data_IF_308723079659
#
_entry.id   IF_308723079659
#
_cell.length_a   1.000
_cell.length_b   1.000
_cell.length_c   1.000
_cell.angle_alpha   90.00
_cell.angle_beta   90.00
_cell.angle_gamma   90.00
#
_symmetry.space_group_name_H-M   'P 1'
#
loop_
_entity.id
_entity.type
_entity.pdbx_description
1 polymer ?
#
# COMPACT_ATOMS: atom_id res chain seq x y z
N UNK A 1 16.47 -11.63 5.32
CA UNK A 1 14.98 -10.61 6.22
C UNK A 1 13.46 -11.03 5.79
N UNK A 2 12.75 -10.15 5.28
CA UNK A 2 11.34 -10.62 4.71
C UNK A 2 11.11 -10.76 2.98
N UNK A 3 12.72 -9.51 2.98
CA UNK A 3 12.75 -10.25 1.20
C UNK A 3 12.70 -11.05 0.74
N UNK A 4 13.75 -12.28 1.36
CA UNK A 4 13.88 -13.65 0.74
C UNK A 4 12.14 -14.43 0.80
N UNK A 5 11.65 -14.17 1.65
CA UNK A 5 9.88 -14.22 1.29
C UNK A 5 9.50 -13.99 0.16
N UNK A 6 9.83 -13.19 -0.34
CA UNK A 6 8.90 -12.87 -1.80
C UNK A 6 8.70 -13.68 -2.90
N UNK A 7 7.15 -14.04 -3.33
CA UNK A 7 6.54 -14.31 -3.88
C UNK A 7 5.49 -14.36 -4.57
N UNK A 8 5.26 -14.04 -5.89
CA UNK A 8 3.76 -13.72 -6.54
C UNK A 8 2.85 -14.46 -6.69
N UNK A 9 1.91 -14.49 -6.07
CA UNK A 9 0.74 -15.99 -6.33
C UNK A 9 -0.33 -14.54 -7.82
N UNK A 10 -0.60 -13.43 -6.74
CA UNK A 10 -1.45 -12.51 -7.81
C UNK A 10 -1.05 -10.93 -7.30
N UNK A 11 0.15 -11.00 -6.60
CA UNK A 11 0.59 -9.99 -6.56
C UNK A 11 1.53 -9.17 -7.27
N UNK A 12 2.42 -8.47 -7.53
CA UNK A 12 3.06 -7.93 -8.78
C UNK A 12 4.71 -8.28 -8.33
N UNK A 13 5.04 -8.05 -7.05
CA UNK A 13 6.10 -7.48 -6.50
C UNK A 13 6.51 -8.23 -5.41
N UNK A 14 6.21 -9.50 -4.96
CA UNK A 14 5.93 -10.30 -4.16
C UNK A 14 5.56 -10.40 -2.71
N UNK A 15 4.50 -9.53 -2.79
CA UNK A 15 3.66 -9.12 -1.65
C UNK A 15 3.23 -10.22 -1.00
N UNK A 16 2.57 -11.21 -1.72
CA UNK A 16 2.01 -12.24 -0.96
C UNK A 16 2.89 -13.37 -0.23
N UNK A 17 4.03 -13.83 -0.41
CA UNK A 17 4.47 -14.80 0.07
C UNK A 17 5.41 -13.95 1.55
N UNK A 18 5.43 -12.48 1.04
CA UNK A 18 6.08 -11.88 2.59
C UNK A 18 5.06 -11.89 3.53
N UNK A 19 3.55 -11.90 2.81
CA UNK A 19 2.32 -11.46 3.50
C UNK A 19 1.43 -13.08 4.39
N UNK A 20 2.31 -14.15 3.58
CA UNK A 20 1.86 -15.24 3.92
C UNK A 20 2.74 -15.62 5.32
N UNK A 21 4.27 -15.65 5.21
CA UNK A 21 5.06 -15.35 6.15
C UNK A 21 4.96 -14.57 7.61
N UNK A 22 4.21 -13.77 7.44
CA UNK A 22 3.79 -12.43 8.52
C UNK A 22 2.81 -12.82 8.74
N UNK A 23 1.47 -13.70 8.28
CA UNK A 23 0.31 -14.53 8.87
C UNK A 23 1.32 -15.58 9.66
N UNK A 24 1.77 -16.40 8.89
CA UNK A 24 2.17 -17.95 9.44
C UNK A 24 2.93 -17.30 11.50
N UNK A 25 3.81 -16.18 11.43
CA UNK A 25 4.27 -15.91 12.65
C UNK A 25 3.23 -15.70 13.47
N UNK A 26 2.32 -14.49 12.95
CA UNK A 26 1.74 -14.26 13.82
C UNK A 26 0.27 -14.61 14.49
N UNK A 27 0.39 -15.65 13.76
CA UNK A 27 -0.73 -16.89 14.42
C UNK A 27 -1.96 -15.75 14.58
N UNK A 28 -2.83 -15.02 13.67
CA UNK A 28 -3.86 -13.95 14.42
C UNK A 28 -5.07 -15.33 14.64
N UNK A 29 -6.03 -14.39 14.56
CA UNK A 29 -7.18 -15.24 15.34
C UNK A 29 -8.05 -15.83 13.68
N UNK A 30 -8.56 -17.05 13.69
CA UNK A 30 -8.96 -17.50 12.47
C UNK A 30 -10.39 -16.60 12.32
N UNK A 31 -11.08 -16.75 13.34
CA UNK A 31 -12.31 -16.07 13.29
C UNK A 31 -12.73 -14.70 12.91
N UNK A 32 -11.03 -13.76 12.94
CA UNK A 32 -11.42 -12.45 12.22
C UNK A 32 -10.50 -12.21 11.06
N UNK A 33 -11.00 -13.18 10.19
CA UNK A 33 -10.35 -13.18 8.90
C UNK A 33 -10.96 -11.74 8.04
N UNK A 34 -10.51 -10.82 7.91
CA UNK A 34 -10.86 -9.62 7.05
C UNK A 34 -9.63 -9.05 6.87
N UNK A 35 -9.87 -8.60 4.93
CA UNK A 35 -9.23 -7.65 4.62
C UNK A 35 -9.67 -6.28 4.13
N UNK A 36 -8.82 -5.29 3.51
CA UNK A 36 -9.24 -3.99 2.85
C UNK A 36 -8.56 -4.03 1.89
N UNK A 37 -8.83 -3.60 0.49
CA UNK A 37 -7.97 -2.91 -0.63
C UNK A 37 -9.11 -1.99 -1.05
N UNK A 38 -8.29 -0.75 -1.62
CA UNK A 38 -8.56 -0.06 -2.27
C UNK A 38 -7.53 0.56 -3.76
N UNK A 39 -7.94 0.93 -4.19
CA UNK A 39 -7.28 0.90 -6.28
C UNK A 39 -6.84 -0.86 -6.50
N UNK A 40 -8.62 -1.42 -5.93
CA UNK A 40 -8.47 -2.71 -6.25
C UNK A 40 -9.33 -3.30 -7.31
N UNK A 41 -9.17 -2.58 -8.76
CA UNK A 41 -9.07 -2.47 -9.95
C UNK A 41 -10.51 -3.90 -10.17
N UNK A 42 -9.42 -5.20 -10.60
CA UNK A 42 -10.74 -6.20 -11.23
C UNK A 42 -10.53 -6.99 -9.43
N UNK A 43 -9.51 -6.87 -8.72
CA UNK A 43 -9.85 -7.46 -7.42
C UNK A 43 -8.97 -8.75 -7.38
N UNK A 44 -8.08 -9.20 -8.47
CA UNK A 44 -7.35 -9.98 -8.88
C UNK A 44 -6.09 -9.48 -9.49
N UNK A 45 -6.30 -8.94 -10.40
CA UNK A 45 -4.55 -8.53 -11.28
C UNK A 45 -3.68 -7.78 -10.14
N UNK A 46 -2.57 -7.87 -9.77
CA UNK A 46 -1.99 -7.05 -8.80
C UNK A 46 -2.39 -6.83 -7.72
N UNK A 47 -3.28 -7.78 -7.12
CA UNK A 47 -3.91 -7.81 -5.99
C UNK A 47 -3.23 -8.07 -4.52
N UNK A 48 -2.74 -7.46 -3.34
CA UNK A 48 -1.94 -7.62 -2.63
C UNK A 48 -2.90 -9.09 -1.57
N UNK A 49 -4.07 -8.95 -1.99
CA UNK A 49 -4.75 -9.65 -0.57
C UNK A 49 -6.09 -10.62 -1.44
N UNK A 50 -5.90 -10.44 -3.02
CA UNK A 50 -6.96 -11.54 -3.24
C UNK A 50 -6.15 -13.25 -2.84
N UNK A 51 -5.12 -13.36 -3.13
CA UNK A 51 -5.00 -14.48 -2.49
C UNK A 51 -5.27 -14.90 -1.14
N UNK A 52 -5.70 -14.32 0.25
CA UNK A 52 -6.00 -14.55 1.31
C UNK A 52 -7.82 -14.79 0.98
N UNK A 53 -8.47 -14.10 -0.17
CA UNK A 53 -9.69 -14.16 -0.08
C UNK A 53 -9.63 -16.29 -0.79
N UNK A 54 -8.75 -16.14 -2.11
CA UNK A 54 -9.23 -17.11 -2.65
C UNK A 54 -8.66 -18.55 -1.88
N UNK A 55 -7.63 -18.61 -1.33
CA UNK A 55 -6.45 -19.94 -0.52
C UNK A 55 -6.71 -19.77 0.90
N UNK A 56 -7.32 -18.55 1.61
CA UNK A 56 -7.01 -18.29 2.91
C UNK A 56 -8.51 -18.12 3.60
N UNK A 57 -9.43 -18.28 2.91
CA UNK A 57 -11.00 -18.21 3.75
C UNK A 57 -10.94 -16.52 4.35
N UNK A 58 -10.13 -15.74 4.17
CA UNK A 58 -10.51 -14.24 4.27
C UNK A 58 -11.94 -13.50 3.57
N UNK A 59 -12.94 -12.46 4.39
CA UNK A 59 -13.87 -12.31 4.06
C UNK A 59 -12.84 -10.63 3.47
N UNK A 60 -13.58 -9.85 2.52
CA UNK A 60 -12.63 -9.03 1.95
C UNK A 60 -13.71 -7.55 1.85
N UNK A 61 -13.17 -6.14 1.75
CA UNK A 61 -13.59 -5.20 1.46
C UNK A 61 -13.22 -4.73 0.16
N UNK A 62 -13.46 -4.56 -1.22
CA UNK A 62 -12.88 -4.21 -1.97
C UNK A 62 -13.47 -2.70 -2.48
N UNK A 63 -12.16 -1.87 -2.94
CA UNK A 63 -12.74 0.00 -3.34
C UNK A 63 -12.12 -0.24 -4.81
N UNK A 64 -13.44 0.15 -5.87
CA UNK A 64 -12.43 0.81 -6.87
C UNK A 64 -13.22 1.94 -7.32
N UNK A 65 -12.89 3.22 -7.45
CA UNK A 65 -13.20 4.03 -8.02
C UNK A 65 -14.16 4.38 -9.18
N UNK A 66 -13.11 3.99 -10.27
CA UNK A 66 -13.21 4.06 -11.67
C UNK A 66 -14.43 3.07 -12.08
N UNK A 67 -15.35 3.31 -12.70
CA UNK A 67 -16.63 2.53 -12.75
C UNK A 67 -16.25 1.27 -14.17
N UNK A 68 -15.54 1.73 -14.91
CA UNK A 68 -15.09 0.29 -16.06
C UNK A 68 -14.36 -0.75 -15.19
N UNK A 69 -13.69 -0.08 -14.09
CA UNK A 69 -12.79 -1.09 -13.07
C UNK A 69 -13.59 -1.89 -12.23
N UNK A 70 -14.26 -1.07 -11.59
CA UNK A 70 -15.53 -1.61 -10.97
C UNK A 70 -16.14 -2.71 -11.62
N UNK A 71 -16.79 -2.91 -12.66
CA UNK A 71 -17.54 -3.72 -13.56
C UNK A 71 -16.77 -5.18 -13.37
N UNK A 72 -15.31 -4.79 -13.50
CA UNK A 72 -14.90 -6.18 -13.35
C UNK A 72 -14.63 -6.53 -12.42
N UNK A 73 -14.17 -5.85 -11.41
CA UNK A 73 -14.39 -6.33 -9.87
C UNK A 73 -16.01 -6.97 -9.69
N UNK A 74 -16.91 -6.22 -9.99
CA UNK A 74 -17.85 -7.72 -9.74
C UNK A 74 -18.06 -8.65 -10.33
N UNK A 75 -17.29 -9.03 -11.40
CA UNK A 75 -17.39 -10.31 -11.94
C UNK A 75 -16.86 -10.77 -11.06
N UNK A 76 -15.80 -10.64 -10.42
CA UNK A 76 -14.85 -11.39 -9.33
C UNK A 76 -16.01 -11.89 -8.27
N UNK A 77 -16.67 -10.77 -7.89
CA UNK A 77 -17.03 -10.80 -6.66
C UNK A 77 -18.66 -11.86 -6.98
N UNK A 78 -19.06 -11.63 -7.86
CA UNK A 78 -20.08 -12.86 -8.36
C UNK A 78 -19.61 -14.40 -8.03
N UNK A 79 -17.92 -14.38 -8.24
CA UNK A 79 -17.41 -15.86 -8.19
C UNK A 79 -16.91 -15.65 -6.31
N UNK A 80 -16.62 -15.11 -5.92
CA UNK A 80 -15.99 -14.64 -4.68
C UNK A 80 -16.85 -13.70 -3.46
N UNK A 81 -17.97 -15.07 -3.41
CA UNK A 81 -19.28 -13.83 -2.30
C UNK A 81 -18.48 -13.38 -0.97
N UNK A 82 -17.33 -13.80 -0.63
CA UNK A 82 -16.50 -12.78 0.62
C UNK A 82 -16.11 -11.19 0.24
N UNK A 83 -16.16 -11.10 -1.13
CA UNK A 83 -15.76 -9.72 -1.54
C UNK A 83 -16.77 -9.17 -0.90
N UNK A 84 -17.15 -7.41 -0.42
CA UNK A 84 -17.96 -6.68 -0.81
C UNK A 84 -17.88 -5.68 -1.24
N UNK A 85 -17.88 -5.42 -2.69
CA UNK A 85 -17.37 -4.12 -3.36
C UNK A 85 -18.22 -3.06 -3.20
N UNK A 86 -17.53 -2.06 -3.15
CA UNK A 86 -17.70 -0.50 -3.51
C UNK A 86 -17.25 0.57 -4.62
N UNK A 87 -18.06 1.01 -5.27
CA UNK A 87 -17.86 1.81 -6.41
C UNK A 87 -17.66 3.62 -5.75
N UNK A 88 -16.10 3.62 -4.76
CA UNK A 88 -15.52 5.25 -4.56
C UNK A 88 -14.43 5.25 -4.57
N UNK A 89 -14.29 6.48 -4.85
CA UNK A 89 -13.44 7.21 -4.37
C UNK A 89 -12.92 7.61 -3.30
N UNK A 90 -11.80 6.62 -2.54
CA UNK A 90 -11.56 7.27 -1.12
C UNK A 90 -11.04 8.44 -1.22
N UNK A 91 -12.10 8.79 0.10
CA UNK A 91 -11.46 10.26 0.09
C UNK A 91 -10.61 10.42 1.68
N UNK A 92 -9.75 11.08 1.85
CA UNK A 92 -8.31 11.41 3.22
C UNK A 92 -9.71 12.18 3.96
N UNK A 93 -10.50 13.14 3.81
CA UNK A 93 -11.17 14.43 4.26
C UNK A 93 -11.98 13.17 5.04
N UNK A 94 -12.08 13.63 6.71
CA UNK A 94 -13.12 13.32 7.59
C UNK A 94 -14.29 12.84 7.55
N UNK A 95 -14.69 14.05 7.06
CA UNK A 95 -16.27 14.40 7.31
C UNK A 95 -16.86 13.70 5.63
N UNK A 96 -16.06 13.38 4.94
CA UNK A 96 -16.55 12.57 3.61
C UNK A 96 -17.28 11.60 3.82
N UNK A 97 -18.07 11.12 3.14
CA UNK A 97 -18.93 10.54 3.16
C UNK A 97 -18.32 9.08 2.11
N UNK A 98 -17.09 9.46 1.79
CA UNK A 98 -16.72 8.36 0.60
C UNK A 98 -14.72 8.00 1.59
N UNK A 99 -14.95 8.91 3.46
CA UNK A 99 -13.92 8.82 3.64
C UNK A 99 -14.00 6.92 3.88
N UNK A 100 -12.57 6.46 4.48
CA UNK A 100 -12.17 5.03 4.06
C UNK A 100 -13.25 4.47 5.94
N UNK A 101 -13.54 5.15 6.56
CA UNK A 101 -13.94 5.10 8.03
C UNK A 101 -15.24 5.04 7.52
N UNK A 102 -15.87 5.70 6.80
CA UNK A 102 -17.31 5.79 6.61
C UNK A 102 -17.95 5.10 5.42
N UNK A 103 -16.97 4.16 4.53
CA UNK A 103 -16.73 3.26 3.77
C UNK A 103 -16.74 1.80 4.61
N UNK A 104 -16.10 1.59 5.37
CA UNK A 104 -16.14 0.48 6.82
C UNK A 104 -17.20 0.13 7.96
N UNK A 105 -17.42 1.69 8.59
CA UNK A 105 -18.93 1.08 8.87
C UNK A 105 -19.97 0.63 8.29
N UNK A 106 -20.36 0.19 6.94
CA UNK A 106 -21.14 0.31 6.25
C UNK A 106 -21.24 -1.50 6.10
N UNK A 107 -19.71 -2.03 6.63
CA UNK A 107 -19.53 -3.83 6.48
C UNK A 107 -19.59 -4.05 8.10
N UNK A 108 -19.36 -5.81 8.11
CA UNK A 108 -18.68 -6.02 9.45
C UNK A 108 -17.36 -6.31 9.53
N UNK A 109 -16.88 -5.83 8.81
CA UNK A 109 -15.20 -5.47 9.22
C UNK A 109 -14.86 -4.96 10.80
N UNK A 110 -13.90 -5.94 11.15
CA UNK A 110 -13.49 -5.49 12.66
C UNK A 110 -12.74 -4.26 12.89
N UNK A 111 -13.06 -3.50 13.82
CA UNK A 111 -11.87 -1.72 13.82
C UNK A 111 -10.60 -2.55 13.75
N UNK A 112 -10.52 -3.81 14.31
CA UNK A 112 -8.51 -4.07 14.33
C UNK A 112 -8.61 -5.19 13.53
N UNK A 113 -9.16 -5.74 12.49
CA UNK A 113 -8.87 -6.19 11.23
C UNK A 113 -8.02 -7.07 10.67
N UNK A 114 -7.05 -7.90 9.97
CA UNK A 114 -6.08 -8.17 9.49
C UNK A 114 -4.86 -7.63 8.70
N UNK A 115 -5.24 -7.09 7.31
CA UNK A 115 -4.75 -6.41 6.58
C UNK A 115 -5.24 -5.35 5.90
N UNK A 116 -4.78 -4.19 5.69
CA UNK A 116 -5.57 -3.10 4.80
C UNK A 116 -3.97 -2.74 4.00
N UNK A 117 -4.53 -3.11 2.48
CA UNK A 117 -3.76 -2.61 1.46
C UNK A 117 -4.07 -1.42 0.50
N UNK A 118 -2.99 -0.57 0.44
CA UNK A 118 -3.47 0.99 -0.10
C UNK A 118 -2.65 0.84 -1.38
N UNK A 119 -3.09 1.58 -2.63
CA UNK A 119 -2.65 1.65 -4.11
C UNK A 119 -3.46 2.44 -4.40
N UNK A 120 -3.75 3.90 -4.82
CA UNK A 120 -4.52 4.38 -5.60
C UNK A 120 -3.27 5.83 -6.28
N UNK A 121 -2.25 5.36 -6.33
CA UNK A 121 -1.02 6.20 -6.93
C UNK A 121 -1.16 8.02 -6.52
N UNK A 122 -1.91 8.12 -5.47
CA UNK A 122 -1.73 9.84 -4.89
C UNK A 122 -1.56 9.93 -3.94
N UNK A 123 -3.00 10.10 -2.80
CA UNK A 123 -3.14 10.13 -1.15
C UNK A 123 -3.13 9.26 -0.56
N UNK A 124 -2.63 7.86 -0.85
CA UNK A 124 -2.26 6.92 -0.08
C UNK A 124 -2.10 6.95 1.19
N UNK A 125 -1.30 7.96 1.81
CA UNK A 125 -0.35 8.53 3.38
C UNK A 125 -1.87 8.86 3.51
N UNK A 126 -2.31 9.97 2.67
CA UNK A 126 -3.48 10.88 3.30
C UNK A 126 -4.84 9.98 4.41
N UNK A 127 -4.74 9.16 3.42
CA UNK A 127 -6.33 8.29 3.65
C UNK A 127 -5.73 7.41 4.62
N UNK A 128 -4.29 6.89 4.80
CA UNK A 128 -3.71 6.28 6.28
C UNK A 128 -3.74 7.03 7.53
N UNK A 129 -3.44 8.33 6.95
CA UNK A 129 -3.30 9.46 8.31
C UNK A 129 -5.05 9.71 9.05
N UNK A 130 -5.73 9.48 7.94
CA UNK A 130 -7.45 9.91 8.25
C UNK A 130 -8.27 8.78 8.52
N UNK A 131 -7.51 7.61 8.70
CA UNK A 131 -8.20 6.15 9.50
C UNK A 131 -7.81 6.45 11.12
N UNK A 132 -9.02 6.39 11.58
CA UNK A 132 -8.24 7.32 13.39
C UNK A 132 -9.14 5.92 14.31
N UNK A 133 -10.29 5.37 13.96
CA UNK A 133 -11.07 4.39 14.19
C UNK A 133 -10.89 3.18 14.37
N UNK A 134 -10.55 2.92 12.93
CA UNK A 134 -9.83 1.12 12.74
C UNK A 134 -8.28 1.52 12.72
N UNK A 135 -7.78 0.08 13.32
CA UNK A 135 -6.30 -0.09 13.15
C UNK A 135 -6.31 -1.49 12.95
N UNK A 136 -5.71 -1.66 11.55
CA UNK A 136 -5.48 -2.81 10.93
C UNK A 136 -3.98 -3.21 11.47
N UNK A 137 -3.62 -4.65 11.75
CA UNK A 137 -2.57 -5.82 12.16
C UNK A 137 -1.54 -5.31 11.48
N UNK A 138 -1.99 -5.44 9.86
CA UNK A 138 -0.59 -5.53 8.90
C UNK A 138 -1.31 -4.49 7.54
N UNK A 139 -0.26 -3.23 7.35
CA UNK A 139 -0.63 -1.98 6.79
C UNK A 139 0.34 -2.66 5.56
N UNK A 140 -0.15 -2.32 3.86
CA UNK A 140 0.27 -2.57 2.90
C UNK A 140 0.30 -1.07 2.24
N UNK A 141 1.31 0.01 1.68
CA UNK A 141 0.91 0.70 1.07
C UNK A 141 2.09 1.54 -0.11
N UNK A 142 1.23 1.54 -0.79
CA UNK A 142 2.54 2.30 -2.06
C UNK A 142 3.26 3.69 -1.77
N UNK A 143 4.19 3.45 -2.40
CA UNK A 143 5.23 5.14 -2.00
C UNK A 143 5.90 4.91 -3.60
N UNK A 144 6.41 6.14 -3.53
CA UNK A 144 7.09 7.08 -4.49
C UNK A 144 8.52 6.31 -4.64
N UNK A 145 8.91 5.19 -4.64
CA UNK A 145 9.94 4.09 -4.77
C UNK A 145 10.90 4.74 -4.94
N UNK A 146 10.45 5.47 -6.50
CA UNK A 146 12.11 6.40 -7.00
C UNK A 146 12.73 7.50 -6.13
N UNK A 147 12.31 7.56 -5.25
CA UNK A 147 12.28 8.37 -3.90
C UNK A 147 13.28 7.84 -3.07
N UNK A 148 14.75 8.29 -3.01
CA UNK A 148 15.57 7.35 -2.14
C UNK A 148 14.99 8.06 -0.97
N UNK A 149 15.35 7.36 0.04
CA UNK A 149 15.50 7.31 2.01
C UNK A 149 16.21 8.93 1.94
N UNK A 150 15.51 9.48 2.83
CA UNK A 150 16.00 10.99 3.32
C UNK A 150 14.81 12.09 2.63
N UNK A 151 14.38 11.52 1.55
CA UNK A 151 13.81 12.75 0.94
C UNK A 151 12.55 12.68 1.65
N UNK A 152 11.67 13.80 2.10
CA UNK A 152 10.42 14.04 2.83
C UNK A 152 9.58 14.72 1.79
N UNK A 153 8.11 13.67 0.83
CA UNK A 153 7.65 13.86 -0.13
C UNK A 153 5.91 13.61 0.50
N UNK A 154 4.83 14.43 0.21
CA UNK A 154 3.74 14.15 0.26
C UNK A 154 3.12 13.90 -0.65
N UNK A 155 2.15 13.49 -1.13
CA UNK A 155 1.19 13.80 -2.77
C UNK A 155 0.38 15.06 -2.44
N UNK A 156 0.75 15.74 -3.42
CA UNK A 156 0.52 17.24 -3.52
C UNK A 156 0.71 18.27 -5.40
N UNK A 157 0.34 19.08 -5.24
CA UNK A 157 0.54 19.65 -6.24
C UNK A 157 1.94 19.93 -6.83
N UNK A 158 2.42 19.20 -8.15
CA UNK A 158 3.28 18.79 -8.58
C UNK A 158 4.63 17.56 -8.21
N UNK A 159 3.71 16.82 -7.20
CA UNK A 159 4.54 15.38 -6.33
C UNK A 159 3.34 14.45 -6.57
N UNK A 160 3.99 13.83 -6.94
CA UNK A 160 3.33 12.05 -7.27
C UNK A 160 3.56 11.52 -5.98
N UNK A 161 2.76 10.93 -5.41
CA UNK A 161 2.89 9.99 -4.63
C UNK A 161 3.84 10.17 -3.14
N UNK A 162 3.41 9.50 -2.23
CA UNK A 162 4.65 9.88 -0.65
C UNK A 162 5.57 9.03 -0.80
N UNK A 163 6.69 9.50 -0.37
CA UNK A 163 8.56 8.92 -0.09
C UNK A 163 8.20 7.92 1.13
N UNK A 164 9.43 7.40 0.88
CA UNK A 164 9.69 6.02 1.89
C UNK A 164 9.16 6.96 3.26
N UNK A 165 10.41 7.77 3.58
CA UNK A 165 10.82 8.69 4.44
C UNK A 165 9.39 9.45 5.23
N UNK A 166 8.40 9.89 4.53
CA UNK A 166 6.95 10.35 4.87
C UNK A 166 6.24 9.29 5.70
N UNK A 167 6.26 8.14 4.87
CA UNK A 167 5.78 6.84 5.18
C UNK A 167 5.80 6.59 6.53
N UNK A 168 7.71 6.07 6.98
CA UNK A 168 7.99 5.91 7.88
C UNK A 168 7.67 6.70 9.11
N UNK A 169 8.18 7.97 8.82
CA UNK A 169 8.01 8.85 10.29
C UNK A 169 6.69 8.81 10.75
N UNK A 170 5.50 8.55 9.67
CA UNK A 170 3.89 8.15 10.30
C UNK A 170 3.82 6.86 10.98
N UNK A 171 4.52 6.00 10.09
CA UNK A 171 4.35 4.77 10.43
C UNK A 171 4.71 4.56 12.09
N UNK A 172 6.23 4.55 12.28
CA UNK A 172 6.40 5.18 13.58
C UNK A 172 6.08 5.60 14.96
N UNK A 173 5.93 6.85 14.32
CA UNK A 173 4.86 7.83 15.06
C UNK A 173 3.60 7.09 16.07
N UNK A 174 2.53 6.39 14.36
CA UNK A 174 1.46 5.59 15.01
C UNK A 174 1.93 4.16 15.43
N UNK A 175 2.86 4.06 15.96
CA UNK A 175 3.29 2.49 16.62
C UNK A 175 3.13 1.30 15.60
N UNK A 176 3.51 1.30 14.45
CA UNK A 176 3.99 0.48 13.14
C UNK A 176 5.61 -0.05 13.08
N UNK A 177 5.92 -0.88 12.21
CA UNK A 177 6.71 -1.71 12.07
C UNK A 177 7.30 -1.35 10.83
N UNK A 178 8.20 -1.14 10.11
CA UNK A 178 7.99 -2.00 8.33
C UNK A 178 9.25 -2.82 8.82
N UNK A 179 8.89 -3.94 7.90
CA UNK A 179 8.78 -5.07 7.96
C UNK A 179 9.53 -5.32 6.26
N UNK A 180 9.19 -4.69 5.33
CA UNK A 180 9.89 -5.33 4.14
C UNK A 180 9.34 -4.12 3.25
N UNK A 181 9.65 -3.95 2.10
CA UNK A 181 9.68 -2.79 1.28
C UNK A 181 10.14 -3.67 -0.31
N UNK A 182 9.00 -3.46 -0.80
CA UNK A 182 8.83 -4.39 -2.56
C UNK A 182 8.18 -3.37 -3.25
N UNK A 183 8.45 -1.96 -3.65
CA UNK A 183 7.66 -1.19 -3.96
C UNK A 183 6.97 -0.23 -3.08
N UNK A 184 5.95 -1.81 -2.98
CA UNK A 184 4.77 -1.28 -1.63
C UNK A 184 5.83 -1.38 -0.26
N UNK A 185 5.65 -0.27 0.91
CA UNK A 185 5.81 -0.84 2.07
C UNK A 185 5.11 -1.47 3.19
N UNK A 186 5.54 -2.73 3.90
CA UNK A 186 4.66 -3.56 4.20
C UNK A 186 5.16 -3.25 5.78
N UNK A 187 3.69 -2.85 6.77
CA UNK A 187 3.87 -2.48 8.58
C UNK A 187 3.07 -3.41 8.88
N UNK A 188 3.56 -3.84 10.11
CA UNK A 188 3.07 -4.51 11.07
C UNK A 188 2.96 -3.80 12.26
N UNK A 189 1.58 -3.56 13.36
CA UNK A 189 1.22 -2.69 13.95
C UNK A 189 2.42 -3.93 15.00
N UNK A 190 3.52 -2.34 16.11
CA UNK A 190 4.48 -3.04 16.83
C UNK A 190 3.84 -3.77 17.87
N UNK A 191 2.76 -4.08 18.72
CA UNK A 191 2.34 -4.76 19.50
C UNK A 191 2.22 -6.44 19.23
N UNK A 192 2.80 -6.39 17.90
CA UNK A 192 3.36 -7.87 17.40
C UNK A 192 4.80 -8.33 17.36
N UNK A 193 4.99 -7.21 16.94
CA UNK A 193 6.98 -7.64 16.69
C UNK A 193 7.48 -8.12 17.14
N UNK A 194 7.65 -8.57 18.46
CA UNK A 194 8.06 -9.78 19.19
C UNK A 194 7.70 -10.69 18.21
N UNK A 195 6.69 -11.51 18.11
CA UNK A 195 5.99 -12.55 17.20
C UNK A 195 7.16 -12.61 15.55
N UNK A 196 7.43 -11.43 15.19
CA UNK A 196 7.99 -11.42 13.66
C UNK A 196 9.44 -11.56 13.85
N UNK A 197 10.47 -11.79 14.94
CA UNK A 197 11.24 -12.38 14.97
C UNK A 197 12.37 -11.45 14.24
N UNK A 198 11.99 -10.05 14.25
CA UNK A 198 12.99 -8.73 13.67
C UNK A 198 13.88 -8.80 13.93
N UNK A 199 14.93 -8.90 13.47
CA UNK A 199 16.70 -8.36 14.36
C UNK A 199 16.47 -7.14 14.83
N UNK A 200 16.85 -6.68 16.42
CA UNK A 200 16.99 -5.21 17.29
C UNK A 200 17.52 -4.01 16.39
N UNK A 201 18.37 -4.87 15.66
CA UNK A 201 18.99 -3.50 14.59
C UNK A 201 18.11 -2.76 13.61
N UNK A 202 16.97 -3.64 13.15
CA UNK A 202 16.26 -2.52 12.40
C UNK A 202 14.74 -2.14 13.11
N UNK A 203 14.69 -2.39 14.47
CA UNK A 203 14.04 -1.72 14.89
C UNK A 203 14.17 -0.57 15.67
N UNK A 204 15.48 -0.03 15.53
CA UNK A 204 16.08 1.47 15.52
C UNK A 204 15.55 2.32 13.99
N UNK A 205 15.59 3.40 14.55
CA UNK A 205 15.21 4.01 13.57
C UNK A 205 15.91 4.79 12.72
N UNK A 206 17.29 4.82 12.88
CA UNK A 206 18.52 4.73 11.99
C UNK A 206 19.04 3.51 11.04
N UNK A 207 18.62 2.45 11.74
CA UNK A 207 19.03 1.09 10.08
C UNK A 207 17.35 1.32 9.65
N UNK A 208 15.95 1.89 9.45
CA UNK A 208 15.12 1.27 9.13
C UNK A 208 15.23 1.34 7.66
N UNK A 209 15.91 2.61 6.86
CA UNK A 209 16.69 2.79 5.42
C UNK A 209 17.08 1.58 5.14
N UNK A 210 17.89 0.51 5.84
CA UNK A 210 18.78 -0.83 5.21
C UNK A 210 17.29 -1.69 4.50
N UNK A 211 16.00 -1.26 4.93
CA UNK A 211 15.12 -2.23 4.33
C UNK A 211 14.49 -1.60 3.57
N UNK A 212 14.70 0.00 2.58
CA UNK A 212 14.46 -0.39 1.40
C UNK A 212 15.20 -0.69 0.35
N UNK A 213 14.13 -1.06 -0.57
CA UNK A 213 15.06 -2.05 -1.62
C UNK A 213 15.32 -1.28 -2.75
N UNK A 214 17.11 -0.81 -2.81
CA UNK A 214 17.55 -0.08 -3.83
C UNK A 214 17.27 -0.29 -5.40
N UNK A 215 16.71 -1.66 -5.66
CA UNK A 215 16.11 -1.47 -7.29
C UNK A 215 15.21 -0.85 -7.63
N UNK A 216 14.32 -0.17 -6.91
CA UNK A 216 13.48 0.68 -7.04
C UNK A 216 14.03 1.77 -7.55
N UNK A 217 15.59 2.50 -7.09
CA UNK A 217 15.97 3.76 -7.14
C UNK A 217 16.89 3.81 -8.08
N UNK A 218 16.94 4.48 -9.44
CA UNK A 218 17.81 4.72 -9.99
C UNK A 218 18.29 6.19 -9.88
N UNK A 219 19.43 6.12 -9.09
CA UNK A 219 20.34 7.40 -8.85
C UNK A 219 20.42 8.46 -9.70
N UNK A 220 20.89 7.53 -11.50
CA UNK A 220 21.59 8.80 -12.47
C UNK A 220 20.04 9.19 -13.01
N UNK A 221 18.89 8.40 -13.24
CA UNK A 221 17.36 8.63 -13.83
C UNK A 221 16.75 9.99 -12.66
N UNK A 222 17.11 9.85 -11.04
CA UNK A 222 17.04 10.69 -10.08
C UNK A 222 17.58 12.34 -10.40
N UNK A 223 18.67 11.53 -10.03
CA UNK A 223 19.55 13.20 -10.62
C UNK A 223 19.76 14.22 -12.04
N UNK A 224 18.94 13.41 -12.58
CA UNK A 224 18.45 14.15 -14.25
C UNK A 224 17.40 14.52 -13.80
N UNK A 225 16.39 13.74 -13.73
CA UNK A 225 14.94 14.34 -13.36
C UNK A 225 15.10 15.68 -12.43
N UNK A 226 15.85 15.55 -11.75
CA UNK A 226 16.27 16.99 -10.48
C UNK A 226 16.93 17.86 -10.87
N UNK A 227 17.52 17.82 -12.17
CA UNK A 227 18.44 18.84 -12.90
C UNK A 227 17.59 18.99 -13.77
N UNK A 228 17.04 18.62 -14.54
CA UNK A 228 15.72 19.02 -15.74
C UNK A 228 14.58 19.49 -15.14
N UNK A 229 14.28 19.24 -13.83
CA UNK A 229 12.95 20.32 -13.27
C UNK A 229 13.65 21.62 -12.76
N UNK A 230 15.03 21.98 -12.51
CA UNK A 230 15.83 23.12 -12.00
C UNK A 230 15.96 24.14 -13.19
N UNK A 231 16.08 23.67 -14.41
CA UNK A 231 16.12 24.57 -15.29
C UNK A 231 14.96 24.47 -16.38
N UNK A 232 14.24 23.49 -16.78
CA UNK A 232 13.06 23.43 -17.64
C UNK A 232 12.00 23.75 -17.03
N UNK A 233 10.68 25.00 -17.87
CA UNK A 233 9.51 25.07 -17.14
C UNK A 233 8.55 24.15 -16.82
N UNK A 234 7.84 24.20 -16.18
CA UNK A 234 6.93 23.07 -15.63
C UNK A 234 6.51 22.42 -17.00
N UNK A 235 6.01 23.16 -18.01
CA UNK A 235 5.23 22.73 -18.98
C UNK A 235 5.80 21.74 -19.69
N UNK A 236 6.98 22.22 -20.19
CA UNK A 236 7.80 21.41 -20.89
C UNK A 236 7.97 20.24 -20.29
N UNK A 237 8.80 20.29 -18.79
CA UNK A 237 8.70 18.67 -18.10
C UNK A 237 7.30 17.61 -17.92
N UNK A 238 6.17 18.33 -18.49
CA UNK A 238 5.31 17.47 -18.30
C UNK A 238 4.67 17.25 -19.73
N UNK A 239 5.23 18.13 -20.76
CA UNK A 239 5.61 17.56 -22.45
C UNK A 239 6.01 16.16 -22.36
N UNK A 240 7.60 16.38 -21.83
CA UNK A 240 8.46 15.23 -22.41
C UNK A 240 8.11 14.13 -21.28
N UNK A 241 7.51 14.14 -19.76
CA UNK A 241 6.63 13.01 -19.20
C UNK A 241 5.60 12.51 -20.13
N UNK A 242 4.62 13.04 -20.85
CA UNK A 242 3.69 12.59 -21.58
C UNK A 242 4.35 11.80 -23.35
N UNK A 243 5.38 12.64 -23.65
CA UNK A 243 6.15 11.71 -24.36
C UNK A 243 6.44 10.53 -24.55
N UNK A 244 7.13 10.19 -23.24
CA UNK A 244 7.93 8.97 -22.84
C UNK A 244 6.76 8.34 -22.31
N UNK A 245 5.72 8.62 -21.88
CA UNK A 245 4.44 7.36 -21.65
C UNK A 245 4.13 6.77 -22.97
N UNK A 246 4.35 7.46 -24.23
CA UNK A 246 3.58 7.27 -25.65
C UNK A 246 4.90 6.36 -25.70
N UNK A 247 5.60 6.03 -25.57
CA UNK A 247 6.81 5.43 -26.22
C UNK A 247 6.98 4.47 -25.39
N UNK A 248 6.35 4.08 -24.29
CA UNK A 248 6.43 2.95 -23.51
C UNK A 248 5.15 2.03 -24.08
N UNK A 249 5.03 1.15 -25.26
CA UNK A 249 4.54 0.41 -25.86
C UNK A 249 5.16 -0.87 -25.48
#
# INVERSE_FOLDING_TARGET
MFQKYRKNIFSQNGEDGVILEILKRLRLNPKNKWCCEFGAWDGVHGSNTFNLVKNLNYNAVYIEGKKNKYKDLLKTCNKFKKIIPFNKFVNYKKNSPNSLENILKKTLISKDFDILSIDIDSFDLAVWKSLKKYRPKIVIIEINSGLPPGIRQMHGKGKTGNSFTSTIDYAQKNKYQLVCHTGNCIFVDKKYSKKLRIYRRFLNNKNVNLLFDKSWFNKREYLIKKILKTILPTKVIKFLVYLKSKIRI
#
